data_IF_503191985434
#
_entry.id   IF_503191985434
#
_cell.length_a   1.000
_cell.length_b   1.000
_cell.length_c   1.000
_cell.angle_alpha   90.00
_cell.angle_beta   90.00
_cell.angle_gamma   90.00
#
_symmetry.space_group_name_H-M   'P 1'
#
loop_
_entity.id
_entity.type
_entity.pdbx_description
1 polymer ?
#
# COMPACT_ATOMS: atom_id res chain seq x y z
N UNK A 1 -6.68 11.49 19.46
CA UNK A 1 -6.32 11.11 18.41
C UNK A 1 -6.75 9.83 17.85
N UNK A 2 -7.18 9.81 16.61
CA UNK A 2 -8.33 8.50 16.08
C UNK A 2 -7.06 7.72 16.33
N UNK A 3 -8.18 6.54 16.73
CA UNK A 3 -7.33 4.85 16.66
C UNK A 3 -6.85 3.93 15.77
N UNK A 4 -7.39 4.52 14.25
CA UNK A 4 -6.89 3.81 12.85
C UNK A 4 -7.01 5.29 11.83
N UNK A 5 -6.11 5.38 11.19
CA UNK A 5 -6.01 6.25 9.87
C UNK A 5 -5.70 5.57 8.74
N UNK A 6 -6.81 5.70 8.08
CA UNK A 6 -6.25 5.13 6.95
C UNK A 6 -6.58 6.15 5.50
N UNK A 7 -5.63 5.79 4.41
CA UNK A 7 -4.90 6.99 3.54
C UNK A 7 -4.32 6.08 1.97
N UNK A 8 -4.74 6.16 0.80
CA UNK A 8 -4.39 6.07 -0.46
C UNK A 8 -3.04 6.58 -0.38
N UNK A 9 -2.21 5.84 -1.37
CA UNK A 9 -1.11 6.66 -2.39
C UNK A 9 -0.95 5.76 -3.52
N UNK A 10 0.21 6.56 -4.22
CA UNK A 10 0.14 6.07 -5.88
C UNK A 10 -1.35 6.99 -6.75
N UNK A 11 -1.30 6.28 -7.65
CA UNK A 11 -2.37 6.28 -8.60
C UNK A 11 -1.95 6.77 -10.31
N UNK A 12 -2.57 5.63 -10.97
CA UNK A 12 -2.78 6.57 -12.76
C UNK A 12 -1.52 6.07 -13.49
N UNK A 13 -0.49 5.42 -12.61
CA UNK A 13 0.55 4.64 -13.30
C UNK A 13 1.53 3.75 -12.50
N UNK A 14 2.19 3.22 -12.69
CA UNK A 14 3.48 2.24 -11.96
C UNK A 14 4.42 3.64 -10.80
N UNK A 15 4.49 3.12 -10.24
CA UNK A 15 5.77 3.62 -9.43
C UNK A 15 7.08 4.02 -10.21
N UNK A 16 7.48 2.57 -11.08
CA UNK A 16 8.36 2.67 -11.87
C UNK A 16 8.70 4.09 -12.83
N UNK A 17 7.40 4.62 -13.23
CA UNK A 17 7.12 5.89 -14.42
C UNK A 17 7.74 6.85 -13.93
N UNK A 18 7.29 7.09 -11.89
CA UNK A 18 7.84 8.62 -11.42
C UNK A 18 6.61 9.54 -12.11
N UNK A 19 5.39 9.47 -12.38
CA UNK A 19 4.73 10.09 -12.72
C UNK A 19 3.06 9.75 -11.91
N UNK A 20 2.73 11.13 -12.27
CA UNK A 20 0.89 11.05 -11.75
C UNK A 20 1.04 11.00 -10.36
N UNK A 21 0.42 10.40 -9.57
CA UNK A 21 0.30 9.61 -8.16
C UNK A 21 1.72 9.10 -7.63
N UNK A 22 2.56 8.97 -8.59
CA UNK A 22 4.17 8.74 -8.27
C UNK A 22 5.29 9.84 -8.72
N UNK A 23 4.38 10.87 -8.81
CA UNK A 23 5.57 11.97 -9.09
C UNK A 23 6.07 12.60 -7.48
N UNK A 24 7.29 12.91 -7.95
CA UNK A 24 7.91 13.38 -6.78
C UNK A 24 7.32 14.10 -5.74
N UNK A 25 6.52 15.09 -6.23
CA UNK A 25 5.72 16.14 -5.48
C UNK A 25 4.77 15.16 -4.29
N UNK A 26 4.16 14.39 -4.65
CA UNK A 26 2.86 13.25 -4.28
C UNK A 26 3.41 12.32 -3.83
N UNK A 27 4.52 11.35 -3.68
CA UNK A 27 5.26 10.71 -3.43
C UNK A 27 6.02 11.26 -1.82
N UNK A 28 6.55 12.46 -2.12
CA UNK A 28 6.90 13.20 -0.51
C UNK A 28 5.60 13.43 0.42
N UNK A 29 4.80 13.67 -0.49
CA UNK A 29 3.64 13.79 0.55
C UNK A 29 2.58 12.93 1.04
N UNK A 30 2.96 11.54 0.73
CA UNK A 30 2.70 10.29 0.84
C UNK A 30 3.66 10.30 2.26
N UNK A 31 4.95 10.15 2.10
CA UNK A 31 6.17 10.10 3.30
C UNK A 31 5.72 11.40 4.27
N UNK A 32 5.49 12.41 4.11
CA UNK A 32 4.96 12.96 5.25
C UNK A 32 4.33 12.96 5.71
N UNK A 33 3.11 12.32 5.37
CA UNK A 33 2.06 11.74 5.72
C UNK A 33 2.12 10.48 7.21
N UNK A 34 2.98 9.80 6.49
CA UNK A 34 3.75 8.60 7.50
C UNK A 34 4.56 9.43 8.68
N UNK A 35 5.36 10.02 8.09
CA UNK A 35 6.01 10.69 9.30
C UNK A 35 5.19 11.74 10.09
N UNK A 36 4.48 12.33 10.09
CA UNK A 36 3.91 12.70 10.93
C UNK A 36 2.81 11.61 11.72
N UNK A 37 2.43 10.68 11.15
CA UNK A 37 2.26 9.61 12.12
C UNK A 37 2.76 8.68 13.20
N UNK A 38 3.97 8.30 12.50
CA UNK A 38 5.40 8.08 13.03
C UNK A 38 5.36 9.44 14.19
N UNK A 39 5.41 10.26 14.52
CA UNK A 39 5.48 11.56 15.37
C UNK A 39 4.55 11.30 16.01
N UNK A 40 3.50 10.79 15.89
CA UNK A 40 1.72 10.54 16.53
C UNK A 40 2.20 9.44 17.26
N UNK A 41 3.22 8.44 17.21
CA UNK A 41 2.79 6.92 17.58
C UNK A 41 2.16 6.35 17.07
N UNK A 42 1.83 6.63 16.27
CA UNK A 42 1.14 5.09 14.75
C UNK A 42 2.33 3.83 15.55
N UNK A 43 1.98 2.74 15.02
CA UNK A 43 3.26 1.60 15.66
C UNK A 43 2.89 0.57 13.93
N UNK A 44 1.50 0.58 14.52
CA UNK A 44 1.86 -0.97 14.02
C UNK A 44 0.51 -0.40 12.37
N UNK A 45 1.09 -0.75 11.27
CA UNK A 45 0.41 -0.54 10.11
C UNK A 45 0.43 -1.68 9.26
N UNK A 46 -0.74 -1.68 7.98
CA UNK A 46 -0.98 -2.18 7.05
C UNK A 46 -0.95 -1.84 5.75
N UNK A 47 -0.69 -1.93 4.71
CA UNK A 47 -0.53 -1.75 3.03
C UNK A 47 -1.21 -2.72 2.22
N UNK A 48 -1.84 -2.42 1.49
CA UNK A 48 -2.57 -3.59 0.44
C UNK A 48 -2.57 -2.88 -0.51
N UNK A 49 -1.80 -2.81 -1.44
CA UNK A 49 -1.36 -2.49 -2.85
C UNK A 49 -2.49 -3.25 -3.68
N UNK A 50 -3.15 -2.47 -4.94
CA UNK A 50 -3.87 -2.96 -5.97
C UNK A 50 -2.63 -3.27 -7.02
N UNK A 51 -1.70 -4.32 -6.48
CA UNK A 51 -1.17 -5.11 -7.67
C UNK A 51 -1.53 -6.58 -7.11
N UNK A 52 -2.16 -7.33 -8.49
CA UNK A 52 -2.67 -8.47 -8.60
C UNK A 52 -1.74 -9.63 -7.52
N UNK A 53 -0.61 -9.50 -7.75
CA UNK A 53 0.57 -10.06 -7.40
C UNK A 53 1.03 -9.68 -5.77
N UNK A 54 0.20 -9.14 -5.62
CA UNK A 54 0.83 -8.36 -4.06
C UNK A 54 -0.48 -9.14 -2.87
N UNK A 55 0.10 -9.39 -1.58
CA UNK A 55 -0.04 -9.60 -0.39
C UNK A 55 -0.67 -8.51 0.31
N UNK A 56 -0.88 -8.75 0.98
CA UNK A 56 -1.38 -7.47 2.18
C UNK A 56 0.28 -7.36 2.91
N UNK A 57 0.88 -6.07 3.19
CA UNK A 57 2.18 -5.84 3.62
C UNK A 57 1.69 -5.30 5.75
N UNK A 58 2.55 -6.13 5.93
CA UNK A 58 2.61 -5.54 7.50
C UNK A 58 4.49 -4.98 7.96
N UNK A 59 3.88 -3.39 8.78
CA UNK A 59 5.46 -3.03 8.76
C UNK A 59 5.44 -2.48 10.10
N UNK A 60 5.91 -2.12 10.67
CA UNK A 60 5.92 -1.30 12.04
C UNK A 60 6.46 0.36 11.57
N UNK A 61 5.57 1.19 11.72
CA UNK A 61 5.99 2.65 11.55
C UNK A 61 7.02 3.21 12.69
N UNK A 62 7.10 2.56 13.39
CA UNK A 62 8.16 3.24 14.26
C UNK A 62 9.35 2.56 14.52
N UNK A 63 9.47 1.34 13.08
CA UNK A 63 10.93 1.25 12.89
C UNK A 63 11.44 1.60 11.41
N UNK A 64 10.15 1.85 10.98
CA UNK A 64 10.54 2.13 9.47
C UNK A 64 11.13 3.47 9.40
N UNK A 65 12.30 3.01 8.41
CA UNK A 65 12.99 4.63 7.35
C UNK A 65 12.25 5.43 6.36
N UNK A 66 11.67 5.92 6.79
CA UNK A 66 10.59 6.65 6.06
C UNK A 66 11.52 7.43 5.05
N UNK A 67 12.72 7.80 5.52
CA UNK A 67 13.51 8.83 4.21
C UNK A 67 13.88 7.57 2.76
N UNK A 68 13.45 6.33 2.76
CA UNK A 68 13.74 5.78 1.36
C UNK A 68 12.48 5.41 1.26
N UNK A 69 12.71 5.63 -0.19
CA UNK A 69 11.23 5.09 -1.25
C UNK A 69 11.33 3.89 -1.31
N UNK A 70 12.04 3.13 -0.33
CA UNK A 70 11.72 1.19 -0.26
C UNK A 70 10.65 0.43 0.40
N UNK A 71 9.91 1.35 0.91
CA UNK A 71 8.39 0.75 1.14
C UNK A 71 7.40 0.37 -0.02
N UNK A 72 7.58 1.34 -1.19
CA UNK A 72 6.85 0.97 -2.37
C UNK A 72 7.61 -0.12 -2.93
N UNK A 73 6.90 -1.16 -3.70
CA UNK A 73 7.18 -2.38 -4.73
C UNK A 73 7.14 -1.35 -5.91
N UNK A 74 8.28 -1.19 -6.74
CA UNK A 74 8.66 -1.09 -8.38
C UNK A 74 7.55 -1.41 -9.16
N UNK A 75 6.55 -1.69 -8.76
CA UNK A 75 5.61 -1.99 -9.57
C UNK A 75 4.00 -2.09 -9.17
N UNK A 76 3.88 -1.01 -8.23
CA UNK A 76 2.78 -0.49 -7.06
C UNK A 76 2.50 0.16 -8.31
N UNK A 77 1.01 0.84 -7.84
CA UNK A 77 -0.07 1.48 -9.16
C UNK A 77 -0.61 2.41 -8.05
N UNK A 78 -1.55 1.58 -7.07
CA UNK A 78 -2.12 2.51 -6.13
C UNK A 78 -2.58 1.59 -4.78
N UNK A 79 -2.67 2.17 -3.85
CA UNK A 79 -2.65 0.98 -2.56
C UNK A 79 -3.37 1.89 -1.57
N UNK A 80 -3.83 1.27 -0.32
CA UNK A 80 -4.13 2.03 0.93
C UNK A 80 -3.48 1.64 2.10
N UNK A 81 -2.85 2.42 3.24
CA UNK A 81 -1.83 2.37 3.94
C UNK A 81 -2.83 2.49 5.13
N UNK A 82 -3.13 1.47 6.16
CA UNK A 82 -3.81 1.48 7.40
C UNK A 82 -2.84 1.36 8.54
N UNK A 83 -2.95 2.41 9.51
CA UNK A 83 -2.17 2.52 11.06
C UNK A 83 -3.05 2.64 11.97
N UNK A 84 -2.43 1.68 12.85
CA UNK A 84 -3.11 1.77 14.32
C UNK A 84 -2.46 2.98 15.37
N UNK A 85 -3.22 3.49 16.07
CA UNK A 85 -2.47 3.75 17.66
C UNK A 85 -2.40 2.67 18.55
N UNK A 86 -1.58 2.19 18.87
CA UNK A 86 -1.94 1.66 20.24
C UNK A 86 -2.63 0.22 20.06
N UNK A 87 -2.45 -0.34 19.06
CA UNK A 87 -3.23 -1.31 18.55
C UNK A 87 -2.22 -2.17 17.60
N UNK A 88 -2.30 -3.50 18.37
CA UNK A 88 -1.36 -4.51 17.16
C UNK A 88 -2.63 -4.86 16.01
N UNK A 89 -2.56 -4.97 15.13
CA UNK A 89 -3.14 -5.95 13.70
C UNK A 89 -2.52 -7.61 14.21
N UNK A 90 -3.73 -8.38 14.42
CA UNK A 90 -3.56 -9.54 13.92
C UNK A 90 -3.17 -9.72 12.58
N UNK A 91 -2.42 -10.53 12.26
CA UNK A 91 -2.16 -10.89 10.80
C UNK A 91 -2.95 -12.10 10.50
N UNK A 92 -2.84 -13.11 10.86
CA UNK A 92 -3.85 -13.90 10.64
C UNK A 92 -5.26 -14.10 10.11
N UNK A 93 -6.10 -12.81 11.42
CA UNK A 93 -7.35 -12.36 10.98
C UNK A 93 -7.26 -11.75 9.55
N UNK A 94 -6.24 -10.85 9.70
CA UNK A 94 -5.77 -10.01 8.41
C UNK A 94 -6.15 -10.57 6.75
N UNK A 95 -5.44 -11.51 7.27
CA UNK A 95 -4.82 -12.28 6.16
C UNK A 95 -6.23 -13.23 5.59
N UNK A 96 -7.27 -13.63 6.46
CA UNK A 96 -8.39 -14.52 6.33
C UNK A 96 -9.21 -13.50 6.05
N UNK A 97 -9.05 -11.91 6.03
CA UNK A 97 -10.32 -10.51 5.61
C UNK A 97 -9.64 -11.10 3.51
N UNK A 98 -8.62 -10.78 3.50
CA UNK A 98 -7.63 -10.15 2.37
C UNK A 98 -7.78 -11.56 1.56
N UNK A 99 -7.60 -12.73 2.12
CA UNK A 99 -7.66 -13.98 1.00
C UNK A 99 -8.99 -14.02 0.10
N UNK A 100 -9.81 -13.57 0.25
CA UNK A 100 -11.24 -14.11 -0.88
C UNK A 100 -11.00 -12.92 -1.62
N UNK A 101 -10.18 -11.79 -1.39
CA UNK A 101 -10.00 -10.43 -2.42
C UNK A 101 -8.57 -10.88 -3.43
N UNK A 102 -7.89 -11.43 -2.67
CA UNK A 102 -6.63 -11.77 -3.90
C UNK A 102 -6.85 -12.95 -4.99
N UNK A 103 -7.53 -13.70 -4.49
CA UNK A 103 -8.06 -14.29 -5.82
C UNK A 103 -8.91 -13.52 -7.59
N UNK A 104 -10.25 -12.63 -6.67
CA UNK A 104 -10.30 -12.15 -7.68
C UNK A 104 -9.38 -10.84 -8.84
N UNK A 105 -8.94 -10.32 -8.01
CA UNK A 105 -7.24 -9.60 -8.76
C UNK A 105 -6.91 -10.42 -10.05
N UNK A 106 -6.45 -11.29 -9.34
CA UNK A 106 -5.57 -12.71 -10.52
C UNK A 106 -6.47 -12.74 -11.68
N UNK A 107 -7.97 -13.00 -11.46
CA UNK A 107 -8.64 -13.65 -12.48
C UNK A 107 -9.45 -12.52 -13.64
N UNK A 108 -8.83 -11.24 -13.02
CA UNK A 108 -9.46 -10.18 -13.43
C UNK A 108 -8.14 -9.97 -14.76
N UNK A 109 -6.67 -9.67 -13.40
CA UNK A 109 -5.24 -9.62 -14.30
C UNK A 109 -5.20 -10.46 -14.97
N UNK A 110 -5.51 -11.87 -15.32
CA UNK A 110 -5.24 -13.04 -16.50
C UNK A 110 -6.63 -13.03 -17.53
N UNK A 111 -7.73 -12.47 -17.37
CA UNK A 111 -8.50 -12.07 -18.29
C UNK A 111 -8.12 -10.58 -19.05
N UNK A 112 -7.85 -9.54 -18.30
CA UNK A 112 -6.99 -8.44 -18.90
C UNK A 112 -6.01 -8.55 -19.85
N UNK A 113 -4.86 -9.79 -19.03
CA UNK A 113 -4.04 -10.24 -19.67
C UNK A 113 -4.00 -10.75 -21.08
N UNK A 114 -5.22 -11.15 -20.94
CA UNK A 114 -5.13 -12.56 -22.59
C UNK A 114 -6.12 -11.64 -23.34
N UNK A 115 -6.96 -10.74 -23.10
CA UNK A 115 -7.92 -9.54 -23.94
C UNK A 115 -6.95 -8.61 -24.12
N UNK A 116 -5.85 -8.07 -23.78
CA UNK A 116 -5.48 -6.94 -24.27
C UNK A 116 -3.85 -7.80 -24.75
N UNK A 117 -3.99 -9.05 -25.41
CA UNK A 117 -2.76 -9.40 -26.53
C UNK A 117 -3.65 -8.80 -27.83
N UNK A 118 -2.29 -8.16 -28.68
CA UNK A 118 -2.76 -7.76 -29.94
C UNK A 118 -2.54 -8.51 -30.71
N UNK A 119 -3.27 -8.34 -31.95
CA UNK A 119 -2.85 -9.27 -33.18
C UNK A 119 -1.75 -9.14 -33.87
#
# INVERSE_FOLDING_TARGET
>A
MPQVIMFEYGGGVNKNQGQKGWSKDFLAKTLHCLAILKDCGYGSSLMIDFDPQSQEQFFDLQCLDITTDSLFSSNAVYGNIISTLNVELDQDAIASICRPYQRVNMVEWLVNKLVSKPA
#
